data_IF_531883667736
#
_entry.id   IF_531883667736
#
_cell.length_a   1.000
_cell.length_b   1.000
_cell.length_c   1.000
_cell.angle_alpha   90.00
_cell.angle_beta   90.00
_cell.angle_gamma   90.00
#
_symmetry.space_group_name_H-M   'P 1'
#
loop_
_entity.id
_entity.type
_entity.pdbx_description
1 polymer ?
#
# COMPACT_ATOMS: atom_id res chain seq x y z
N UNK A 1 25.49 -6.75 11.99
CA UNK A 1 24.71 -5.89 13.43
C UNK A 1 23.49 -5.25 12.93
N UNK A 2 22.42 -5.47 14.02
CA UNK A 2 21.69 -4.96 14.05
C UNK A 2 21.42 -3.80 15.04
N UNK A 3 21.55 -2.40 14.32
CA UNK A 3 21.56 -1.53 15.49
C UNK A 3 20.13 -0.72 16.32
N UNK A 4 19.61 -0.67 16.73
CA UNK A 4 19.00 0.02 17.82
C UNK A 4 18.30 1.13 17.05
N UNK A 5 17.49 1.68 16.87
CA UNK A 5 16.59 2.73 16.02
C UNK A 5 15.50 2.87 16.57
N UNK A 6 15.44 4.37 16.20
CA UNK A 6 14.02 4.90 16.69
C UNK A 6 13.49 5.87 15.11
N UNK A 7 12.01 5.30 14.73
CA UNK A 7 11.66 6.18 13.85
C UNK A 7 10.84 7.27 14.05
N UNK A 8 10.75 8.29 13.73
CA UNK A 8 10.27 9.34 14.01
C UNK A 8 9.22 9.86 12.85
N UNK A 9 9.06 9.68 11.79
CA UNK A 9 8.29 9.96 10.71
C UNK A 9 8.08 8.96 9.83
N UNK A 10 6.57 7.88 10.07
CA UNK A 10 6.58 6.76 9.74
C UNK A 10 4.71 7.11 8.96
N UNK A 11 4.15 7.17 8.18
CA UNK A 11 2.97 6.83 7.67
C UNK A 11 2.20 5.17 7.81
N UNK A 12 1.60 4.64 8.92
CA UNK A 12 1.14 3.26 9.07
C UNK A 12 0.63 3.10 7.51
N UNK A 13 -0.31 3.69 7.13
CA UNK A 13 -0.85 3.42 5.58
C UNK A 13 0.23 3.03 4.26
N UNK A 14 1.41 3.99 4.96
CA UNK A 14 2.55 3.83 3.82
C UNK A 14 3.18 2.37 3.88
N UNK A 15 2.87 1.78 4.93
CA UNK A 15 3.40 0.68 4.78
C UNK A 15 2.68 -0.52 5.21
N UNK A 16 1.26 -0.38 3.95
CA UNK A 16 1.00 -1.72 2.97
C UNK A 16 1.61 -1.67 2.23
N UNK A 17 2.04 -3.41 2.60
CA UNK A 17 2.41 -4.02 1.63
C UNK A 17 1.62 -4.55 0.61
N UNK A 18 1.81 -4.75 -0.81
CA UNK A 18 0.79 -5.24 -2.04
C UNK A 18 0.03 -6.50 -1.40
N UNK A 19 0.82 -7.74 -0.98
CA UNK A 19 0.41 -8.90 -0.70
C UNK A 19 -0.79 -8.96 0.48
N UNK A 20 -0.68 -7.91 1.36
CA UNK A 20 -1.75 -7.25 2.84
C UNK A 20 -2.79 -6.57 2.05
N UNK A 21 -2.20 -5.64 1.26
CA UNK A 21 -3.20 -5.18 0.46
C UNK A 21 -4.46 -6.13 -0.55
N UNK A 22 -3.98 -7.23 -1.17
CA UNK A 22 -4.76 -8.44 -1.53
C UNK A 22 -5.34 -9.01 -0.36
N UNK A 23 -5.02 -9.18 0.49
CA UNK A 23 -5.58 -10.28 1.68
C UNK A 23 -6.56 -9.33 2.21
N UNK A 24 -6.18 -8.06 2.12
CA UNK A 24 -7.45 -7.40 3.20
C UNK A 24 -8.78 -6.78 1.73
N UNK A 25 -8.09 -6.86 0.95
CA UNK A 25 -9.08 -6.52 -0.14
C UNK A 25 -9.95 -7.67 -0.63
N UNK A 26 -9.64 -8.92 -0.49
CA UNK A 26 -10.29 -10.64 -0.54
C UNK A 26 -11.35 -10.68 0.69
N UNK A 27 -10.58 -10.40 2.21
CA UNK A 27 -11.26 -10.27 3.64
C UNK A 27 -12.70 -8.90 3.43
N UNK A 28 -12.69 -8.07 2.64
CA UNK A 28 -13.18 -7.00 2.90
C UNK A 28 -14.08 -6.95 1.53
N UNK A 29 -14.21 -7.74 0.80
CA UNK A 29 -15.07 -8.09 -0.81
C UNK A 29 -14.80 -6.54 -1.56
N UNK A 30 -13.52 -6.32 -1.48
CA UNK A 30 -13.01 -4.85 -2.24
C UNK A 30 -12.41 -5.21 -3.61
N UNK A 31 -12.46 -4.90 -4.53
CA UNK A 31 -11.98 -5.01 -6.14
C UNK A 31 -11.03 -3.88 -6.08
N UNK A 32 -9.67 -4.61 -6.32
CA UNK A 32 -8.76 -3.84 -6.74
C UNK A 32 -8.45 -3.41 -8.10
N UNK A 33 -8.01 -2.62 -8.56
CA UNK A 33 -7.76 -2.20 -10.16
C UNK A 33 -6.55 -2.60 -10.24
N UNK A 34 -5.89 -4.06 -9.65
CA UNK A 34 -5.27 -4.60 -10.63
C UNK A 34 -5.47 -6.21 -10.09
N UNK A 35 -4.92 -6.92 -11.00
CA UNK A 35 -5.16 -8.33 -11.10
C UNK A 35 -4.18 -8.99 -10.00
N UNK A 36 -2.88 -8.77 -9.88
CA UNK A 36 -2.12 -9.73 -9.20
C UNK A 36 -1.20 -8.35 -8.19
N UNK A 37 -0.74 -8.99 -7.05
CA UNK A 37 0.09 -8.07 -6.12
C UNK A 37 1.67 -7.87 -6.94
N UNK A 38 1.97 -8.67 -7.28
CA UNK A 38 3.14 -7.93 -8.63
C UNK A 38 2.39 -6.81 -9.78
N UNK A 39 1.71 -6.64 -10.11
CA UNK A 39 0.87 -5.85 -11.20
C UNK A 39 0.80 -4.53 -9.97
N UNK A 40 0.59 -4.53 -9.06
CA UNK A 40 0.44 -3.61 -7.90
C UNK A 40 1.60 -2.97 -7.96
N UNK A 41 2.91 -3.80 -7.28
CA UNK A 41 4.10 -3.29 -7.36
C UNK A 41 4.60 -2.31 -8.20
N UNK A 42 4.24 -2.81 -9.44
CA UNK A 42 4.94 -2.25 -10.88
C UNK A 42 3.96 -1.03 -10.61
N UNK A 43 3.01 -0.83 -10.28
CA UNK A 43 2.78 0.29 -9.96
C UNK A 43 3.15 1.59 -9.06
N UNK A 44 3.64 1.47 -8.62
CA UNK A 44 5.13 2.02 -7.57
C UNK A 44 5.85 2.81 -8.13
N UNK A 45 6.28 2.95 -9.38
CA UNK A 45 6.71 4.52 -10.15
C UNK A 45 5.86 5.31 -10.37
N UNK A 46 6.61 6.23 -9.43
CA UNK A 46 5.78 8.11 -9.14
C UNK A 46 6.51 8.92 -9.64
N UNK A 47 5.81 9.51 -10.60
CA UNK A 47 6.83 11.20 -11.40
C UNK A 47 6.68 12.11 -10.44
N UNK A 48 5.78 11.90 -9.56
CA UNK A 48 5.51 13.42 -8.53
C UNK A 48 4.98 12.60 -6.93
N UNK A 49 4.95 13.54 -5.88
CA UNK A 49 4.09 13.42 -5.05
C UNK A 49 2.81 13.18 -5.18
N UNK A 50 2.09 13.99 -6.53
CA UNK A 50 0.73 13.41 -6.46
C UNK A 50 0.43 12.01 -6.68
N UNK A 51 0.95 11.67 -7.28
CA UNK A 51 1.20 10.32 -8.19
C UNK A 51 1.23 9.10 -7.61
N UNK A 52 1.78 9.29 -6.25
CA UNK A 52 2.23 8.39 -5.34
C UNK A 52 0.60 8.75 -4.02
N UNK A 53 0.51 10.21 -4.10
CA UNK A 53 -0.55 9.94 -3.17
C UNK A 53 -2.13 9.60 -3.87
N UNK A 54 -2.40 9.56 -5.28
CA UNK A 54 -3.71 9.02 -5.78
C UNK A 54 -3.93 7.55 -5.86
N UNK A 55 -2.09 6.71 -5.53
CA UNK A 55 -1.84 5.29 -5.19
C UNK A 55 -2.20 5.09 -4.26
N UNK A 56 -1.83 5.38 -2.87
CA UNK A 56 -1.92 5.83 -1.75
C UNK A 56 -3.07 5.74 -1.24
N UNK A 57 -3.74 6.76 -1.66
CA UNK A 57 -5.37 7.15 -1.27
C UNK A 57 -6.23 5.65 -1.31
N UNK A 58 -6.10 5.67 -2.94
CA UNK A 58 -6.92 3.86 -3.66
C UNK A 58 -6.60 3.15 -2.80
N UNK A 59 -5.66 2.73 -2.14
CA UNK A 59 -4.70 1.26 -1.40
C UNK A 59 -5.96 1.54 0.29
N UNK A 60 -6.31 2.20 0.26
CA UNK A 60 -6.95 2.63 1.48
C UNK A 60 -8.47 2.22 1.83
N UNK A 61 -9.05 2.42 0.71
CA UNK A 61 -10.62 1.37 0.85
C UNK A 61 -10.25 -0.29 1.19
N UNK A 62 -9.48 -0.44 1.37
CA UNK A 62 -9.19 -2.16 1.66
C UNK A 62 -8.88 -2.34 3.47
N UNK A 63 -9.29 -0.78 3.84
CA UNK A 63 -9.01 -0.87 5.16
C UNK A 63 -10.33 -0.25 6.21
N UNK A 64 -10.94 -1.64 5.84
CA UNK A 64 -12.06 -1.98 6.97
C UNK A 64 -12.31 -2.78 8.02
N UNK A 65 -12.99 -2.34 9.34
CA UNK A 65 -13.13 -2.99 10.46
C UNK A 65 -14.40 -4.01 10.07
#
# INVERSE_FOLDING_TARGET
MHLPKAELHLHIEGTLEPELAFALAERNEVALPYATADELRAAYEFEDLQSFLDLYYALMAVLRT
#
